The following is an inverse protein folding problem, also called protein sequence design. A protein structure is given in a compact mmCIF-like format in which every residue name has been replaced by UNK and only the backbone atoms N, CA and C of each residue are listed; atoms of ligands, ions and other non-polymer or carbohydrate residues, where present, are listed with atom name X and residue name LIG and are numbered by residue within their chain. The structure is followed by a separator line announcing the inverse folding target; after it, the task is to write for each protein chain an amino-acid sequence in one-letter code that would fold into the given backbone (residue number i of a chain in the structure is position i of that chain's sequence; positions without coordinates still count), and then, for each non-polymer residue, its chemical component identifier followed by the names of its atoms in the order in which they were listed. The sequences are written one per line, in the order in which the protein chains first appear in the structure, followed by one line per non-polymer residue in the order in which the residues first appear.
data_IF_470865043064
#
_entry.id   IF_470865043064
#
_cell.length_a   1.000
_cell.length_b   1.000
_cell.length_c   1.000
_cell.angle_alpha   90.00
_cell.angle_beta   90.00
_cell.angle_gamma   90.00
#
_symmetry.space_group_name_H-M   'P 1'
#
loop_
_entity.id
_entity.type
_entity.pdbx_description
1 polymer ?
#
# COMPACT_ATOMS: atom_id res chain seq x y z
N UNK A 1 -7.77 4.97 23.06
CA UNK A 1 -8.33 3.86 23.11
C UNK A 1 -9.96 4.25 23.45
N UNK A 2 -10.75 3.34 22.33
CA UNK A 2 -11.97 3.39 22.62
C UNK A 2 -12.43 1.80 23.06
N UNK A 3 -13.84 1.78 23.43
CA UNK A 3 -14.76 0.34 23.83
C UNK A 3 -15.41 0.62 23.09
N UNK A 4 -16.33 -0.49 22.60
CA UNK A 4 -17.75 -0.92 21.66
C UNK A 4 -18.36 -2.07 22.01
N UNK A 5 -19.63 -1.86 22.43
CA UNK A 5 -20.01 -3.22 23.21
C UNK A 5 -21.24 -3.30 21.64
N UNK A 6 -20.91 -4.62 21.01
CA UNK A 6 -21.78 -5.10 20.04
C UNK A 6 -22.91 -6.19 20.37
N UNK A 7 -22.96 -6.56 21.39
CA UNK A 7 -23.75 -7.63 22.03
C UNK A 7 -25.23 -6.99 21.60
N UNK A 8 -26.27 -7.88 21.66
CA UNK A 8 -27.58 -8.09 21.30
C UNK A 8 -28.06 -7.60 23.11
N UNK A 9 -27.59 -7.24 23.87
CA UNK A 9 -27.95 -7.81 25.54
C UNK A 9 -28.22 -6.45 25.46
N UNK A 10 -28.59 -6.16 26.67
CA UNK A 10 -28.42 -4.49 27.64
C UNK A 10 -26.96 -4.66 28.12
N UNK A 11 -26.78 -3.41 27.76
CA UNK A 11 -25.44 -2.57 28.21
C UNK A 11 -24.73 -3.31 29.61
N UNK A 12 -25.38 -3.39 30.78
CA UNK A 12 -24.60 -4.15 31.81
C UNK A 12 -25.21 -5.65 31.91
N UNK A 13 -25.69 -6.05 31.37
CA UNK A 13 -25.85 -7.19 31.32
C UNK A 13 -25.08 -8.56 30.67
N UNK A 14 -24.93 -9.48 31.65
CA UNK A 14 -23.76 -10.42 30.84
C UNK A 14 -24.51 -12.36 30.79
N UNK A 15 -26.01 -11.98 31.14
CA UNK A 15 -26.78 -13.31 31.08
C UNK A 15 -27.51 -13.84 32.16
N UNK A 16 -28.27 -14.71 32.73
CA UNK A 16 -28.84 -15.54 33.73
C UNK A 16 -28.10 -16.04 34.58
N UNK A 17 -28.15 -15.90 35.79
CA UNK A 17 -27.28 -16.86 36.77
C UNK A 17 -28.67 -17.58 37.73
N UNK A 18 -28.57 -18.84 38.15
CA UNK A 18 -29.63 -19.23 39.48
C UNK A 18 -28.78 -19.15 40.72
N UNK A 19 -30.01 -18.40 41.35
CA UNK A 19 -29.32 -17.79 42.89
C UNK A 19 -30.90 -18.39 43.62
N UNK A 20 -30.26 -19.53 44.27
CA UNK A 20 -31.64 -19.69 44.93
C UNK A 20 -32.88 -20.14 44.64
N UNK A 21 -32.43 -21.45 43.95
CA UNK A 21 -33.50 -21.86 43.09
C UNK A 21 -33.92 -20.86 41.80
N UNK A 22 -33.90 -19.57 41.72
CA UNK A 22 -34.21 -18.51 40.84
C UNK A 22 -33.49 -18.20 39.80
N UNK A 23 -34.13 -17.58 38.41
CA UNK A 23 -32.93 -17.49 37.27
C UNK A 23 -33.27 -15.67 38.04
N UNK A 24 -31.96 -15.21 37.80
CA UNK A 24 -32.05 -13.87 37.70
C UNK A 24 -30.56 -13.18 36.75
N UNK A 25 -31.20 -12.29 36.40
CA UNK A 25 -30.07 -11.31 35.57
C UNK A 25 -28.59 -10.85 36.80
N UNK A 26 -27.61 -11.59 35.62
CA UNK A 26 -26.32 -10.60 35.95
C UNK A 26 -26.00 -9.36 35.19
N UNK A 27 -25.87 -8.36 36.51
CA UNK A 27 -25.80 -7.04 35.48
C UNK A 27 -24.70 -6.60 36.02
N UNK A 28 -23.77 -5.80 35.27
CA UNK A 28 -22.86 -5.47 36.47
C UNK A 28 -23.58 -3.73 36.95
N UNK A 29 -22.79 -2.87 37.52
CA UNK A 29 -22.97 -1.63 38.29
C UNK A 29 -23.12 -0.35 37.44
N UNK A 30 -22.63 -0.12 36.02
CA UNK A 30 -22.24 0.55 34.80
C UNK A 30 -22.42 -0.17 33.61
N UNK A 31 -22.35 0.20 32.56
CA UNK A 31 -22.50 -0.30 31.45
C UNK A 31 -20.88 -1.42 31.05
N UNK A 32 -20.87 -2.58 30.43
CA UNK A 32 -20.11 -3.23 30.14
C UNK A 32 -18.73 -2.53 29.50
N UNK A 33 -19.12 -1.52 28.48
CA UNK A 33 -18.16 -0.53 27.72
C UNK A 33 -17.56 0.20 29.22
N UNK A 34 -18.05 0.77 29.76
CA UNK A 34 -17.53 1.35 30.84
C UNK A 34 -17.08 0.79 31.74
N UNK A 35 -17.53 -0.45 32.26
CA UNK A 35 -16.10 -1.37 33.53
C UNK A 35 -15.02 -1.98 32.05
N UNK A 36 -15.32 -2.13 31.16
CA UNK A 36 -13.63 -2.41 30.85
C UNK A 36 -13.10 -1.22 30.26
N UNK A 37 -13.27 -0.11 29.59
CA UNK A 37 -12.85 1.09 29.64
C UNK A 37 -11.86 1.25 31.28
N UNK A 38 -12.78 1.25 31.78
CA UNK A 38 -12.03 1.53 33.03
C UNK A 38 -10.89 0.37 33.79
N UNK A 39 -11.18 -0.66 33.32
CA UNK A 39 -10.54 -1.89 33.75
C UNK A 39 -9.24 -1.62 32.71
N UNK A 40 -9.11 -1.44 31.28
CA UNK A 40 -8.29 -1.51 30.31
C UNK A 40 -7.59 -0.32 30.16
N UNK A 41 -8.15 1.22 30.67
CA UNK A 41 -7.18 2.44 31.13
C UNK A 41 -6.09 2.42 31.78
N UNK A 42 -6.49 1.80 33.42
CA UNK A 42 -5.84 1.05 34.43
C UNK A 42 -3.87 0.73 34.13
N UNK A 43 -4.79 -0.17 32.79
CA UNK A 43 -3.77 -1.42 32.57
C UNK A 43 -2.85 -0.67 31.40
N UNK A 44 -2.94 0.16 30.31
CA UNK A 44 -2.52 0.56 29.75
C UNK A 44 -1.67 1.75 29.76
N UNK A 45 -0.26 1.90 29.34
CA UNK A 45 0.69 2.94 29.53
C UNK A 45 0.69 3.91 28.95
N UNK A 46 0.83 5.07 29.40
CA UNK A 46 0.56 6.84 29.21
C UNK A 46 0.50 6.79 27.97
N UNK A 47 -0.42 7.68 27.42
CA UNK A 47 -0.90 8.01 26.18
C UNK A 47 0.32 9.02 25.60
N UNK A 48 1.33 8.40 24.62
CA UNK A 48 2.11 9.16 24.22
C UNK A 48 1.12 9.78 22.56
N UNK A 49 1.58 10.90 21.92
CA UNK A 49 1.50 11.71 21.01
C UNK A 49 0.84 10.94 19.55
N UNK A 50 1.80 9.43 19.33
CA UNK A 50 2.04 8.94 18.56
C UNK A 50 1.17 7.57 18.67
N UNK A 51 0.82 7.35 19.41
CA UNK A 51 -0.36 5.91 19.85
C UNK A 51 -1.37 5.41 18.66
N UNK A 52 -1.31 4.35 18.23
CA UNK A 52 -2.68 4.30 17.66
C UNK A 52 -3.91 4.20 18.50
N UNK A 53 -5.12 4.86 17.70
CA UNK A 53 -6.44 5.12 17.87
C UNK A 53 -6.85 3.24 18.20
N UNK A 54 -6.70 2.69 19.11
CA UNK A 54 -7.30 1.32 19.15
C UNK A 54 -8.90 1.25 19.91
N UNK A 55 -9.29 0.38 18.66
CA UNK A 55 -10.65 0.17 19.03
C UNK A 55 -11.04 -1.31 20.12
N UNK A 56 -11.51 -1.48 20.88
CA UNK A 56 -11.65 -2.71 21.42
C UNK A 56 -13.56 -3.05 21.21
N UNK A 57 -13.46 -3.60 20.54
CA UNK A 57 -15.08 -4.46 20.23
C UNK A 57 -15.36 -5.45 20.76
N UNK A 58 -16.10 -5.29 21.51
CA UNK A 58 -17.20 -6.57 22.13
C UNK A 58 -17.95 -7.30 21.29
N UNK A 59 -17.36 -8.59 21.27
CA UNK A 59 -18.38 -9.28 20.02
C UNK A 59 -19.36 -10.47 20.98
N UNK A 60 -18.58 -10.79 22.22
CA UNK A 60 -19.64 -11.69 23.16
C UNK A 60 -18.64 -11.32 24.55
N UNK A 61 -19.68 -11.01 25.50
CA UNK A 61 -19.39 -11.40 26.88
C UNK A 61 -20.76 -12.00 27.39
N UNK A 62 -20.89 -13.25 27.77
CA UNK A 62 -21.74 -14.38 28.67
C UNK A 62 -21.70 -14.70 28.93
N UNK A 63 -22.65 -14.52 30.36
CA UNK A 63 -22.64 -16.04 31.41
C UNK A 63 -24.14 -16.73 31.24
N UNK A 64 -23.78 -18.19 31.15
CA UNK A 64 -25.24 -19.17 31.07
C UNK A 64 -24.81 -19.96 32.15
N UNK A 65 -25.62 -20.36 32.65
CA UNK A 65 -25.34 -21.39 33.86
C UNK A 65 -27.09 -22.08 33.82
N UNK A 66 -26.96 -23.44 34.13
CA UNK A 66 -27.75 -24.49 34.28
C UNK A 66 -27.50 -25.31 35.83
N UNK A 67 -28.83 -25.34 36.52
CA UNK A 67 -28.92 -26.25 37.87
C UNK A 67 -28.24 -28.00 37.44
N UNK A 68 -27.50 -28.38 38.01
CA UNK A 68 -27.05 -30.00 38.06
C UNK A 68 -27.43 -30.71 38.97
N UNK A 69 -27.75 -30.30 40.22
CA UNK A 69 -28.06 -31.02 41.42
C UNK A 69 -28.65 -30.11 42.43
N UNK A 70 -29.20 -30.68 43.51
CA UNK A 70 -29.39 -29.80 44.96
C UNK A 70 -27.88 -28.40 45.40
N UNK A 71 -28.08 -27.56 45.24
CA UNK A 71 -27.16 -26.49 45.54
C UNK A 71 -25.92 -26.87 44.94
N UNK A 72 -26.14 -26.81 43.58
CA UNK A 72 -24.74 -26.95 42.92
C UNK A 72 -24.97 -26.59 41.27
N UNK A 73 -24.71 -25.66 40.40
CA UNK A 73 -24.63 -24.84 38.93
C UNK A 73 -23.64 -25.03 38.59
N UNK A 74 -23.85 -25.28 37.60
CA UNK A 74 -23.02 -25.67 36.19
C UNK A 74 -23.01 -24.10 35.58
N UNK A 75 -21.82 -23.45 35.53
CA UNK A 75 -21.98 -21.97 34.59
C UNK A 75 -20.76 -22.37 33.24
N UNK A 76 -21.09 -21.96 32.39
CA UNK A 76 -20.31 -21.15 31.46
C UNK A 76 -19.95 -19.61 31.36
N UNK A 77 -18.69 -19.37 31.61
CA UNK A 77 -18.74 -17.88 30.60
C UNK A 77 -17.63 -17.39 29.05
N UNK A 78 -18.30 -16.81 28.73
CA UNK A 78 -17.51 -16.86 27.26
C UNK A 78 -17.12 -15.18 26.75
N UNK A 79 -16.22 -14.84 26.49
CA UNK A 79 -15.67 -13.61 25.85
C UNK A 79 -15.04 -14.08 24.22
N UNK A 80 -15.60 -13.41 23.67
CA UNK A 80 -15.48 -12.74 22.33
C UNK A 80 -14.89 -11.55 22.27
N UNK A 81 -13.46 -11.18 21.41
CA UNK A 81 -13.17 -9.54 21.24
C UNK A 81 -12.42 -9.23 19.90
N UNK A 82 -12.52 -8.15 19.32
CA UNK A 82 -12.00 -7.99 18.50
C UNK A 82 -11.20 -6.40 18.61
N UNK A 83 -9.87 -6.28 17.71
CA UNK A 83 -9.27 -5.42 18.29
C UNK A 83 -9.00 -4.84 16.67
N UNK A 84 -9.62 -3.12 17.04
CA UNK A 84 -8.92 -2.41 15.66
C UNK A 84 -8.15 -1.09 15.82
N UNK A 85 -7.96 -0.75 14.41
CA UNK A 85 -7.56 0.58 14.81
C UNK A 85 -8.05 1.65 14.12
N UNK A 86 -8.21 2.84 13.79
CA UNK A 86 -8.80 3.51 12.49
C UNK A 86 -7.94 4.58 11.73
N UNK A 87 -7.10 3.72 11.09
CA UNK A 87 -6.95 4.64 10.04
C UNK A 87 -7.61 5.35 8.89
N UNK A 88 -7.58 6.94 8.75
CA UNK A 88 -8.45 7.88 7.94
C UNK A 88 -9.99 7.34 8.12
N UNK A 89 -10.61 7.59 9.16
CA UNK A 89 -12.02 6.78 9.43
C UNK A 89 -12.11 5.67 9.19
N UNK A 90 -11.69 4.88 8.44
CA UNK A 90 -11.56 3.53 8.67
C UNK A 90 -11.61 2.77 9.83
N UNK A 91 -12.13 1.76 10.02
CA UNK A 91 -11.58 0.73 11.30
C UNK A 91 -10.71 -0.57 10.08
N UNK A 92 -9.63 -0.21 10.45
CA UNK A 92 -9.25 -1.93 10.02
C UNK A 92 -8.82 -3.02 11.18
N UNK A 93 -8.98 -4.14 10.88
CA UNK A 93 -9.50 -5.39 12.05
C UNK A 93 -7.74 -5.25 12.18
N UNK A 94 -6.98 -5.52 13.24
CA UNK A 94 -5.84 -6.04 13.86
C UNK A 94 -6.06 -7.05 14.00
N UNK A 95 -6.56 -8.11 15.31
CA UNK A 95 -6.49 -9.34 15.69
C UNK A 95 -7.94 -9.57 16.25
N UNK A 96 -8.26 -10.63 17.15
CA UNK A 96 -9.56 -11.19 17.72
C UNK A 96 -8.94 -12.60 18.87
N UNK A 97 -9.77 -12.35 19.72
CA UNK A 97 -9.54 -13.12 21.20
C UNK A 97 -11.33 -13.82 21.39
N UNK A 98 -10.92 -14.98 21.58
CA UNK A 98 -11.70 -15.92 22.01
C UNK A 98 -11.74 -17.01 22.75
N UNK A 99 -12.15 -16.39 23.98
CA UNK A 99 -12.19 -17.60 24.96
C UNK A 99 -13.31 -17.88 26.03
N UNK A 100 -13.38 -18.78 26.88
CA UNK A 100 -14.55 -19.49 27.72
C UNK A 100 -14.05 -20.36 28.89
N UNK A 101 -14.48 -20.35 30.08
CA UNK A 101 -14.45 -20.77 31.22
C UNK A 101 -15.59 -21.09 31.71
N UNK A 102 -15.53 -22.66 31.92
CA UNK A 102 -16.56 -23.53 32.68
C UNK A 102 -16.41 -23.76 34.27
N UNK A 103 -17.32 -23.26 35.07
CA UNK A 103 -17.01 -23.45 36.49
C UNK A 103 -18.23 -24.30 37.59
N UNK A 104 -18.05 -24.52 38.55
CA UNK A 104 -19.15 -25.15 39.26
C UNK A 104 -19.51 -24.28 40.61
N UNK A 105 -20.25 -23.94 41.41
CA UNK A 105 -21.00 -23.04 42.72
C UNK A 105 -21.91 -24.00 43.04
N UNK A 106 -22.12 -23.18 44.36
CA UNK A 106 -23.15 -23.71 45.27
C UNK A 106 -24.61 -22.82 44.81
N UNK A 107 -25.67 -22.64 45.28
CA UNK A 107 -26.76 -21.11 44.77
C UNK A 107 -26.32 -20.20 45.13
N UNK A 108 -25.64 -20.10 45.98
CA UNK A 108 -25.13 -18.65 46.71
C UNK A 108 -24.59 -17.85 45.45
N UNK A 109 -23.77 -16.84 46.84
CA UNK A 109 -22.98 -16.03 45.68
C UNK A 109 -21.49 -16.54 45.03
N UNK A 110 -21.40 -15.69 44.17
CA UNK A 110 -19.71 -16.35 43.36
C UNK A 110 -19.19 -15.29 42.68
N UNK A 111 -18.26 -15.21 42.82
CA UNK A 111 -17.79 -14.09 42.37
C UNK A 111 -17.07 -14.03 41.06
N UNK A 112 -17.93 -13.64 39.78
CA UNK A 112 -18.09 -13.72 38.40
C UNK A 112 -17.33 -12.68 37.83
N UNK A 113 -17.06 -11.28 38.75
CA UNK A 113 -16.16 -10.15 38.30
C UNK A 113 -15.03 -10.40 37.70
N UNK A 114 -14.33 -11.95 39.42
CA UNK A 114 -12.93 -12.48 39.07
C UNK A 114 -12.58 -12.78 38.02
N UNK A 115 -13.44 -13.79 37.34
CA UNK A 115 -13.45 -14.86 36.53
C UNK A 115 -13.21 -14.08 34.60
N UNK A 116 -14.44 -12.90 35.10
CA UNK A 116 -14.57 -12.31 33.59
C UNK A 116 -12.75 -11.18 33.66
N UNK A 117 -12.77 -10.72 34.86
CA UNK A 117 -11.41 -9.77 34.77
C UNK A 117 -10.26 -10.90 34.18
N UNK A 118 -10.03 -12.16 34.51
CA UNK A 118 -8.96 -13.40 34.04
C UNK A 118 -9.03 -13.26 32.76
N UNK A 119 -10.33 -13.60 32.18
CA UNK A 119 -10.49 -13.85 30.71
C UNK A 119 -10.10 -12.86 29.73
N UNK A 120 -10.48 -11.19 30.70
CA UNK A 120 -10.26 -10.17 30.01
C UNK A 120 -8.27 -9.69 29.97
N UNK A 121 -7.79 -10.46 30.90
CA UNK A 121 -6.36 -10.14 31.17
C UNK A 121 -6.00 -10.87 30.18
N UNK A 122 -6.46 -11.84 29.33
CA UNK A 122 -6.02 -12.94 28.57
C UNK A 122 -6.23 -12.14 26.86
N UNK A 123 -7.14 -11.70 27.11
CA UNK A 123 -7.26 -10.46 25.59
C UNK A 123 -6.26 -9.79 25.46
N UNK A 124 -5.97 -9.14 26.44
CA UNK A 124 -5.01 -8.12 26.54
C UNK A 124 -3.42 -8.51 26.24
N UNK A 125 -3.05 -9.76 26.95
CA UNK A 125 -2.00 -9.77 26.93
C UNK A 125 -1.29 -10.83 25.38
N UNK A 126 -2.85 -11.43 24.75
CA UNK A 126 -2.67 -11.65 23.69
C UNK A 126 -2.29 -10.67 22.57
N UNK A 127 -3.28 -9.80 22.99
CA UNK A 127 -2.89 -8.37 21.68
C UNK A 127 -1.71 -8.32 22.00
N UNK A 128 -1.13 -8.27 23.43
CA UNK A 128 0.53 -7.59 23.21
C UNK A 128 1.43 -7.96 22.59
N UNK A 129 1.12 -9.63 22.58
CA UNK A 129 1.84 -10.99 22.15
C UNK A 129 2.41 -10.37 20.71
N UNK A 130 1.15 -10.03 20.04
CA UNK A 130 0.40 -10.32 18.54
C UNK A 130 1.30 -8.95 18.39
N UNK A 131 0.28 -7.81 19.04
CA UNK A 131 1.35 -6.05 18.56
C UNK A 131 3.38 -6.39 18.70
N UNK A 132 3.34 -7.18 19.30
CA UNK A 132 4.79 -7.38 19.41
C UNK A 132 5.77 -7.91 18.63
N UNK A 133 5.18 -9.10 17.86
CA UNK A 133 5.31 -9.68 16.65
C UNK A 133 5.25 -8.70 15.66
N UNK A 134 3.88 -8.07 15.66
CA UNK A 134 3.43 -7.67 13.96
C UNK A 134 4.36 -5.77 13.81
N UNK A 135 4.42 -5.51 15.05
CA UNK A 135 5.15 -3.81 14.99
C UNK A 135 6.61 -3.59 13.66
N UNK A 136 5.99 -2.83 13.47
CA UNK A 136 7.80 -2.31 12.02
C UNK A 136 7.46 -3.52 10.94
N UNK A 137 6.19 -4.59 11.01
CA UNK A 137 6.56 -5.74 9.76
C UNK A 137 5.16 -5.74 9.48
N UNK A 138 3.57 -5.64 10.29
CA UNK A 138 2.44 -5.78 9.15
C UNK A 138 2.21 -4.32 8.82
N UNK A 139 1.61 -4.02 7.26
CA UNK A 139 1.02 -2.94 6.89
C UNK A 139 -0.17 -2.71 7.62
N UNK A 140 -0.71 -3.45 8.49
CA UNK A 140 -2.11 -3.17 8.85
C UNK A 140 -1.87 -1.78 10.16
N UNK A 141 -0.41 -1.99 10.85
CA UNK A 141 -0.04 -1.25 11.53
C UNK A 141 0.85 0.29 11.09
N UNK A 142 0.94 0.36 9.26
CA UNK A 142 1.39 1.25 8.80
C UNK A 142 -0.11 2.45 8.80
N UNK A 143 0.99 3.53 9.43
CA UNK A 143 0.48 5.09 9.52
C UNK A 143 0.31 5.74 8.35
N UNK A 144 0.96 5.29 7.19
CA UNK A 144 0.48 5.79 5.90
C UNK A 144 1.33 5.30 4.79
N UNK A 145 1.30 5.41 3.86
CA UNK A 145 2.22 4.72 2.69
C UNK A 145 3.15 6.47 2.66
N UNK A 146 4.71 5.66 2.06
CA UNK A 146 5.91 6.57 1.73
C UNK A 146 6.14 6.55 0.44
N UNK A 147 6.08 7.60 -0.31
CA UNK A 147 7.05 7.16 -1.72
C UNK A 147 7.94 7.28 -2.02
N UNK A 148 8.90 6.36 -2.59
CA UNK A 148 10.24 6.85 -2.87
C UNK A 148 10.22 6.53 -4.30
N UNK A 149 10.99 7.68 -5.12
CA UNK A 149 10.82 7.43 -6.70
C UNK A 149 12.35 7.67 -6.43
N UNK A 150 13.25 6.52 -7.68
CA UNK A 150 14.40 6.48 -7.36
C UNK A 150 14.76 6.13 -9.30
N UNK A 151 15.94 7.68 -9.52
CA UNK A 151 16.11 6.98 -10.76
C UNK A 151 17.57 6.12 -10.63
N UNK A 152 17.48 4.84 -11.06
CA UNK A 152 18.65 3.96 -10.71
C UNK A 152 19.39 4.13 -12.12
N UNK A 153 20.45 4.88 -12.65
CA UNK A 153 21.20 4.46 -14.08
C UNK A 153 21.36 2.91 -14.16
N UNK A 154 20.64 2.23 -14.84
CA UNK A 154 21.66 0.64 -14.77
C UNK A 154 22.62 0.73 -15.63
N UNK A 155 23.23 -0.41 -15.75
CA UNK A 155 24.52 -0.51 -15.74
C UNK A 155 24.31 -1.05 -17.69
N UNK A 156 24.41 -0.84 -18.69
CA UNK A 156 24.27 -0.69 -19.90
C UNK A 156 24.65 -2.63 -20.30
N UNK A 157 23.30 -3.25 -20.46
CA UNK A 157 22.90 -4.42 -20.70
C UNK A 157 23.52 -4.91 -22.10
N UNK A 158 23.87 -6.06 -22.25
CA UNK A 158 24.22 -6.29 -24.05
C UNK A 158 23.23 -5.51 -25.13
N UNK A 159 21.86 -6.06 -24.90
CA UNK A 159 20.99 -5.30 -25.84
C UNK A 159 20.14 -4.09 -25.72
N UNK A 160 20.24 -3.51 -24.22
CA UNK A 160 19.89 -1.70 -23.80
C UNK A 160 20.81 -1.01 -23.75
N UNK A 161 20.14 0.06 -24.01
CA UNK A 161 21.31 1.10 -23.90
C UNK A 161 20.06 1.91 -22.91
N UNK A 162 20.25 2.46 -21.87
CA UNK A 162 19.47 3.07 -20.98
C UNK A 162 20.03 4.87 -21.30
N UNK A 163 18.98 5.40 -21.23
CA UNK A 163 18.77 7.10 -20.86
C UNK A 163 19.29 7.39 -19.89
N UNK A 164 20.75 7.86 -20.45
CA UNK A 164 21.66 8.95 -19.78
C UNK A 164 21.41 10.55 -20.45
N UNK A 165 21.30 11.90 -19.39
CA UNK A 165 21.77 12.79 -20.12
C UNK A 165 22.75 13.54 -20.85
N UNK A 166 24.07 13.02 -20.68
CA UNK A 166 25.34 13.40 -20.94
C UNK A 166 25.96 12.20 -22.00
N UNK A 167 24.84 10.85 -22.39
CA UNK A 167 24.98 9.96 -23.58
C UNK A 167 24.48 9.41 -24.72
N UNK A 168 24.78 10.28 -25.73
CA UNK A 168 23.72 10.28 -27.22
C UNK A 168 24.12 9.16 -27.23
N UNK A 169 22.66 8.49 -28.06
CA UNK A 169 22.60 7.48 -29.00
C UNK A 169 23.59 7.36 -30.24
N UNK A 170 24.25 6.10 -30.21
CA UNK A 170 25.26 6.04 -31.61
C UNK A 170 24.98 5.11 -32.74
N UNK A 171 25.01 5.23 -33.77
CA UNK A 171 24.89 4.22 -34.75
C UNK A 171 24.97 2.66 -34.18
N UNK A 172 26.26 2.80 -33.26
CA UNK A 172 26.65 1.44 -32.95
C UNK A 172 25.42 0.40 -31.75
N UNK A 173 24.57 1.45 -31.63
CA UNK A 173 23.41 0.77 -30.82
C UNK A 173 22.08 0.47 -31.55
N UNK A 174 22.45 0.84 -33.09
CA UNK A 174 21.12 0.12 -33.84
C UNK A 174 21.66 -1.36 -34.89
N UNK A 175 21.51 -2.05 -33.59
CA UNK A 175 22.02 -3.45 -34.07
C UNK A 175 20.98 -3.92 -34.92
N UNK A 176 19.75 -3.52 -34.91
CA UNK A 176 18.41 -4.36 -35.58
C UNK A 176 18.69 -4.43 -37.43
N UNK A 177 18.49 -6.17 -37.66
CA UNK A 177 18.51 -5.78 -39.33
C UNK A 177 17.56 -4.93 -40.13
N UNK A 178 18.75 -3.91 -40.90
CA UNK A 178 18.39 -2.67 -41.33
C UNK A 178 17.29 -2.97 -42.65
N UNK A 179 17.84 -4.26 -43.00
CA UNK A 179 16.86 -4.48 -44.85
C UNK A 179 15.45 -5.10 -43.93
N UNK A 180 14.67 -4.24 -44.12
CA UNK A 180 13.01 -4.66 -43.50
C UNK A 180 11.94 -4.22 -45.01
N UNK A 181 12.37 -5.45 -46.05
CA UNK A 181 11.05 -5.20 -47.41
C UNK A 181 10.34 -4.57 -46.92
N UNK A 182 9.42 -3.59 -47.71
CA UNK A 182 8.66 -2.80 -48.07
C UNK A 182 8.31 -1.62 -46.69
N UNK A 183 9.29 -1.61 -46.00
CA UNK A 183 9.34 -0.43 -44.79
C UNK A 183 9.57 1.11 -45.55
N UNK A 184 8.91 1.96 -45.26
CA UNK A 184 9.36 3.35 -45.77
C UNK A 184 10.09 3.80 -45.36
N UNK A 185 10.75 3.48 -43.82
CA UNK A 185 11.22 4.77 -43.02
C UNK A 185 12.87 4.11 -43.15
N UNK A 186 13.54 5.43 -42.91
CA UNK A 186 14.69 5.36 -43.37
C UNK A 186 15.63 4.81 -41.57
N UNK A 187 14.86 5.04 -40.85
CA UNK A 187 15.48 4.25 -39.97
C UNK A 187 14.38 4.22 -38.57
N UNK A 188 14.46 3.14 -37.31
CA UNK A 188 13.77 3.39 -36.13
C UNK A 188 14.41 2.95 -35.25
N UNK A 189 14.16 3.80 -33.97
CA UNK A 189 14.23 3.69 -32.81
C UNK A 189 13.20 2.91 -32.01
N UNK A 190 13.60 1.79 -31.08
CA UNK A 190 12.92 1.24 -30.15
C UNK A 190 13.35 1.73 -28.96
N UNK A 191 12.51 3.03 -28.23
CA UNK A 191 12.81 3.39 -27.10
C UNK A 191 11.37 3.32 -26.49
N UNK A 192 11.57 3.04 -25.00
CA UNK A 192 10.59 2.89 -24.11
C UNK A 192 10.78 3.33 -22.55
N UNK A 193 9.55 2.90 -22.14
CA UNK A 193 10.25 2.72 -20.17
C UNK A 193 9.20 1.89 -20.02
N UNK A 194 9.87 1.87 -18.22
CA UNK A 194 9.41 0.60 -17.31
C UNK A 194 10.10 1.17 -15.90
N UNK A 195 9.19 0.54 -15.05
CA UNK A 195 9.39 0.43 -13.86
C UNK A 195 9.39 -0.31 -12.91
N UNK A 196 10.29 -0.84 -11.99
CA UNK A 196 9.91 -1.44 -10.81
C UNK A 196 9.53 -0.97 -9.77
N UNK A 197 8.66 -1.99 -8.77
CA UNK A 197 7.94 -1.41 -7.71
C UNK A 197 8.30 -2.54 -6.68
N UNK A 198 8.71 -1.86 -5.32
CA UNK A 198 8.66 -3.09 -4.37
C UNK A 198 7.99 -2.04 -3.29
N UNK A 199 7.54 -2.99 -1.99
CA UNK A 199 7.43 -2.60 -0.89
C UNK A 199 7.82 -3.13 0.28
N UNK A 200 7.99 -2.07 1.55
CA UNK A 200 8.39 -2.90 2.76
C UNK A 200 8.16 -1.69 3.92
N UNK A 201 7.67 -2.49 4.87
CA UNK A 201 7.37 -1.68 6.00
C UNK A 201 9.16 -1.22 6.42
N UNK A 202 8.96 0.14 6.44
CA UNK A 202 10.18 1.73 7.34
C UNK A 202 9.36 2.07 8.54
N UNK A 203 9.85 2.01 9.71
CA UNK A 203 9.62 2.02 10.52
C UNK A 203 7.99 1.60 11.02
N UNK A 204 6.99 3.30 10.79
CA UNK A 204 5.49 3.42 11.10
C UNK A 204 5.00 3.26 10.22
N UNK A 205 5.39 3.54 8.32
CA UNK A 205 4.87 3.81 7.31
C UNK A 205 5.27 2.07 6.28
N UNK A 206 4.43 2.04 5.54
CA UNK A 206 4.81 1.70 4.37
C UNK A 206 5.45 2.23 2.99
N UNK A 207 7.08 1.68 2.88
CA UNK A 207 7.58 2.35 2.17
C UNK A 207 7.16 2.15 0.71
N UNK A 208 6.48 2.25 -0.45
CA UNK A 208 6.29 1.83 -1.81
C UNK A 208 8.00 2.60 -2.71
N UNK A 209 8.57 1.84 -2.81
CA UNK A 209 9.73 2.44 -3.98
C UNK A 209 9.46 2.47 -5.19
N UNK A 210 9.77 2.93 -6.11
CA UNK A 210 9.52 2.71 -7.75
C UNK A 210 10.81 3.13 -8.50
N UNK A 211 11.30 2.15 -9.07
CA UNK A 211 12.39 2.47 -9.59
C UNK A 211 12.09 2.55 -11.34
N UNK A 212 12.35 3.37 -11.80
CA UNK A 212 11.82 3.78 -13.36
C UNK A 212 13.52 3.78 -14.17
N UNK A 213 13.03 3.26 -15.45
CA UNK A 213 13.85 2.96 -16.77
C UNK A 213 13.62 3.38 -18.09
N UNK A 214 14.43 4.01 -18.34
CA UNK A 214 13.69 4.94 -19.45
C UNK A 214 15.05 3.98 -21.01
N UNK A 215 14.59 3.39 -21.54
CA UNK A 215 15.47 2.49 -22.71
C UNK A 215 15.52 2.19 -24.40
N UNK A 216 16.37 2.24 -24.79
CA UNK A 216 16.32 1.67 -26.29
C UNK A 216 17.05 0.20 -26.30
N UNK A 217 16.12 -0.61 -26.69
CA UNK A 217 16.26 -1.69 -27.81
C UNK A 217 17.50 -1.64 -29.20
N UNK A 218 18.41 -2.58 -28.81
CA UNK A 218 19.37 -2.26 -29.95
C UNK A 218 19.07 -3.37 -31.12
N UNK A 219 18.52 -4.44 -30.63
CA UNK A 219 18.31 -5.73 -32.02
C UNK A 219 16.66 -5.15 -32.30
N UNK A 220 16.28 -4.10 -31.80
CA UNK A 220 14.94 -3.36 -32.23
C UNK A 220 15.22 -2.29 -33.22
N UNK A 221 16.25 -1.55 -32.46
CA UNK A 221 16.87 -0.39 -33.34
C UNK A 221 17.23 -0.44 -34.82
N UNK A 222 17.12 0.22 -36.07
CA UNK A 222 17.50 0.08 -37.08
C UNK A 222 17.77 0.94 -37.84
N UNK A 223 18.50 1.14 -38.92
CA UNK A 223 18.86 2.59 -39.39
C UNK A 223 19.53 1.77 -41.10
N UNK A 224 18.94 2.33 -42.29
CA UNK A 224 19.82 2.02 -42.90
C UNK A 224 20.88 2.82 -43.71
N UNK A 225 21.82 1.93 -44.63
CA UNK A 225 23.46 2.70 -44.41
C UNK A 225 23.51 3.71 -45.25
N UNK A 226 22.45 3.88 -45.65
CA UNK A 226 22.27 5.45 -46.56
C UNK A 226 21.85 6.37 -45.97
N UNK A 227 21.06 5.96 -44.79
CA UNK A 227 20.30 7.02 -44.00
C UNK A 227 21.12 7.49 -42.26
N UNK A 228 22.20 6.80 -42.06
CA UNK A 228 23.19 6.76 -41.43
C UNK A 228 23.53 8.18 -41.15
N UNK A 229 23.02 9.36 -41.30
CA UNK A 229 23.55 10.41 -41.03
C UNK A 229 23.46 11.24 -39.53
N UNK A 230 24.01 12.18 -39.14
CA UNK A 230 23.60 13.07 -38.36
C UNK A 230 22.51 13.81 -37.46
N UNK A 231 22.07 14.05 -39.03
CA UNK A 231 20.36 14.38 -38.97
C UNK A 231 19.60 12.99 -38.42
N UNK A 232 19.41 12.30 -38.83
CA UNK A 232 18.66 11.23 -39.29
C UNK A 232 19.14 10.64 -37.53
N UNK A 233 20.40 10.65 -36.95
CA UNK A 233 20.78 9.88 -35.91
C UNK A 233 19.98 11.16 -34.52
N UNK A 234 19.61 12.03 -34.59
CA UNK A 234 19.11 13.27 -34.11
C UNK A 234 17.50 13.54 -34.06
N UNK A 235 17.15 12.67 -35.21
CA UNK A 235 15.58 12.22 -35.06
C UNK A 235 15.34 11.08 -33.79
N UNK A 236 16.25 9.87 -34.33
CA UNK A 236 15.81 8.98 -33.11
C UNK A 236 16.65 9.45 -31.58
N UNK A 237 17.38 10.26 -31.51
CA UNK A 237 17.45 11.22 -30.19
C UNK A 237 16.41 11.54 -29.54
N UNK A 238 15.42 12.44 -30.75
CA UNK A 238 14.50 13.22 -30.25
C UNK A 238 13.10 11.81 -29.57
N UNK A 239 13.02 10.85 -30.14
CA UNK A 239 12.37 9.76 -30.08
C UNK A 239 12.69 9.44 -28.70
N UNK A 240 14.19 9.17 -28.30
CA UNK A 240 14.75 8.94 -26.86
C UNK A 240 14.27 9.83 -25.63
N UNK A 241 14.71 11.29 -26.30
CA UNK A 241 14.45 12.34 -25.29
C UNK A 241 13.23 12.43 -24.98
N UNK A 242 11.98 12.38 -25.97
CA UNK A 242 10.59 12.16 -25.29
C UNK A 242 10.49 11.74 -24.64
N UNK A 243 10.61 10.14 -24.75
CA UNK A 243 10.26 8.85 -23.85
C UNK A 243 11.14 9.55 -22.29
N UNK A 244 11.78 10.16 -22.17
CA UNK A 244 12.42 10.52 -21.04
C UNK A 244 11.92 11.49 -20.47
N UNK A 245 11.32 12.34 -21.31
CA UNK A 245 10.03 13.38 -20.80
C UNK A 245 8.83 13.14 -19.75
N UNK A 246 8.24 12.26 -20.91
CA UNK A 246 7.04 11.14 -20.19
C UNK A 246 7.39 10.41 -19.28
N UNK A 247 8.41 9.80 -18.57
CA UNK A 247 9.11 9.15 -17.44
C UNK A 247 9.21 10.50 -16.15
N UNK A 248 9.93 11.18 -16.70
CA UNK A 248 9.26 12.41 -15.53
C UNK A 248 7.86 13.07 -15.40
N UNK A 249 6.97 12.76 -16.65
CA UNK A 249 5.69 13.86 -16.27
C UNK A 249 5.08 12.53 -15.74
N UNK A 250 5.41 11.34 -15.26
CA UNK A 250 4.90 9.45 -14.38
C UNK A 250 5.18 10.23 -12.89
N UNK A 251 6.47 10.59 -12.88
CA UNK A 251 7.19 10.64 -11.49
C UNK A 251 6.53 11.92 -11.09
N UNK A 252 6.09 12.67 -11.83
CA UNK A 252 5.58 13.86 -11.25
C UNK A 252 4.01 14.03 -10.93
N UNK A 253 2.99 12.95 -11.70
CA UNK A 253 1.77 12.12 -11.21
C UNK A 253 2.11 11.92 -10.14
N UNK A 254 2.63 10.62 -9.73
CA UNK A 254 2.75 9.78 -9.07
C UNK A 254 2.93 10.88 -7.09
N UNK A 255 3.96 11.82 -7.38
CA UNK A 255 4.05 12.89 -6.42
C UNK A 255 2.39 13.58 -5.98
N UNK A 256 1.40 13.27 -7.24
CA UNK A 256 0.19 14.53 -6.75
C UNK A 256 -1.03 13.55 -6.61
N UNK A 257 -0.60 12.37 -6.94
CA UNK A 257 -1.81 11.33 -6.61
C UNK A 257 -2.20 10.81 -5.21
N UNK A 258 -2.92 10.56 -4.28
CA UNK A 258 -3.65 10.16 -3.34
C UNK A 258 -3.11 8.57 -2.91
N UNK A 259 -1.95 8.10 -2.65
CA UNK A 259 -1.72 6.40 -2.83
C UNK A 259 -2.13 6.47 -1.60
N UNK A 260 -2.79 4.91 -1.44
CA UNK A 260 -3.31 4.92 -0.42
C UNK A 260 -2.59 3.04 -0.13
N UNK A 261 -2.74 2.72 1.21
CA UNK A 261 -2.20 1.79 1.84
C UNK A 261 -2.77 0.62 1.16
N UNK A 262 -4.28 0.45 0.92
CA UNK A 262 -4.76 -0.36 0.06
C UNK A 262 -4.83 -0.72 -1.36
N UNK A 263 -4.02 0.14 -2.04
CA UNK A 263 -4.65 0.30 -3.41
C UNK A 263 -3.17 1.19 -4.14
N UNK A 264 -2.44 1.67 -3.64
CA UNK A 264 -1.56 2.32 -4.13
C UNK A 264 -0.66 1.32 -5.33
N UNK A 265 -0.76 0.20 -5.28
CA UNK A 265 -0.03 -0.79 -6.76
C UNK A 265 -1.11 -0.59 -7.62
N UNK A 266 -2.44 -0.51 -7.58
CA UNK A 266 -3.39 -0.58 -8.67
C UNK A 266 -3.46 0.95 -9.26
N UNK A 267 -2.73 1.97 -8.37
CA UNK A 267 -3.01 3.94 -8.84
C UNK A 267 -1.50 3.70 -9.51
N UNK A 268 -0.35 3.19 -9.09
CA UNK A 268 0.63 3.32 -9.67
C UNK A 268 0.60 2.76 -11.27
N UNK A 269 0.20 1.52 -11.14
CA UNK A 269 -0.07 0.89 -12.78
C UNK A 269 -0.77 1.86 -13.23
N UNK A 270 -1.97 1.84 -12.67
CA UNK A 270 -3.05 3.26 -14.03
C UNK A 270 -2.21 4.56 -14.27
N UNK A 271 -1.36 5.30 -13.43
CA UNK A 271 -0.77 6.11 -14.04
C UNK A 271 0.50 5.81 -14.86
N UNK A 272 0.94 4.83 -14.84
CA UNK A 272 1.95 4.06 -15.60
C UNK A 272 0.92 3.96 -17.38
N UNK A 273 0.26 3.33 -16.74
CA UNK A 273 -0.65 3.32 -18.47
C UNK A 273 -0.95 4.42 -19.28
N UNK A 274 -1.67 5.57 -18.30
CA UNK A 274 -1.51 6.47 -19.06
C UNK A 274 -0.28 7.16 -19.28
N UNK A 275 0.76 7.05 -18.79
CA UNK A 275 2.25 7.59 -19.11
C UNK A 275 2.47 6.57 -20.73
N UNK A 276 2.39 5.52 -20.12
CA UNK A 276 2.38 4.82 -21.56
C UNK A 276 1.76 5.45 -23.03
N UNK A 277 0.45 5.66 -22.54
CA UNK A 277 -0.48 6.01 -23.92
C UNK A 277 0.00 7.66 -24.45
N UNK A 278 0.68 8.53 -23.12
CA UNK A 278 0.77 9.75 -23.58
C UNK A 278 2.45 9.62 -24.74
N UNK A 279 2.97 8.60 -23.97
CA UNK A 279 4.21 8.15 -24.72
C UNK A 279 3.89 8.29 -26.36
N UNK A 280 3.35 7.19 -26.76
CA UNK A 280 2.97 6.58 -27.92
C UNK A 280 2.26 8.10 -28.71
N UNK A 281 1.63 8.72 -28.26
CA UNK A 281 0.71 10.05 -28.61
C UNK A 281 1.90 10.72 -29.06
N UNK A 282 2.63 11.21 -28.39
CA UNK A 282 3.90 12.54 -27.99
C UNK A 282 4.83 11.55 -29.36
N UNK A 283 5.10 10.76 -29.34
CA UNK A 283 6.20 10.19 -30.27
C UNK A 283 5.49 10.21 -31.95
N UNK A 284 4.61 9.65 -31.90
CA UNK A 284 2.87 9.66 -33.43
C UNK A 284 2.70 11.42 -33.47
N UNK A 285 2.86 11.63 -32.99
CA UNK A 285 2.72 13.24 -32.96
C UNK A 285 4.22 13.92 -33.57
N UNK A 286 5.18 13.81 -33.32
CA UNK A 286 6.47 13.83 -33.39
C UNK A 286 6.65 13.84 -34.74
N UNK A 287 6.56 12.25 -34.97
CA UNK A 287 6.86 11.95 -36.59
C UNK A 287 5.71 12.45 -37.84
N UNK A 288 4.42 12.89 -37.11
CA UNK A 288 3.49 13.45 -38.32
C UNK A 288 3.72 15.03 -38.13
N UNK A 289 4.14 15.46 -37.17
CA UNK A 289 5.08 16.81 -37.43
C UNK A 289 5.95 17.28 -38.80
N UNK A 290 6.65 16.24 -38.27
CA UNK A 290 8.30 16.32 -38.97
C UNK A 290 8.45 15.97 -40.33
N UNK A 291 7.10 14.86 -40.47
CA UNK A 291 6.74 14.19 -41.99
C UNK A 291 8.06 12.68 -41.57
N UNK A 292 7.99 12.44 -40.52
CA UNK A 292 9.33 11.36 -40.31
C UNK A 292 10.49 11.61 -40.79
N UNK A 293 11.12 12.60 -40.29
CA UNK A 293 12.12 13.70 -40.32
C UNK A 293 12.13 14.42 -41.50
N UNK A 294 11.34 14.38 -42.56
CA UNK A 294 11.51 14.96 -43.69
C UNK A 294 11.28 16.31 -43.56
N UNK A 295 11.22 16.84 -42.49
CA UNK A 295 10.67 18.25 -42.41
C UNK A 295 11.67 18.87 -41.07
N UNK A 296 13.12 19.11 -42.32
CA UNK A 296 13.95 20.69 -41.36
C UNK A 296 13.51 21.01 -39.88
N UNK A 297 12.95 22.08 -40.45
CA UNK A 297 12.72 23.39 -39.76
C UNK A 297 11.63 22.76 -38.33
N UNK A 298 10.51 21.82 -38.64
CA UNK A 298 9.95 21.40 -37.66
C UNK A 298 10.97 20.51 -37.02
N UNK A 299 11.42 19.67 -37.35
CA UNK A 299 12.45 18.41 -36.53
C UNK A 299 13.48 19.96 -34.97
N UNK A 300 14.01 20.73 -36.14
CA UNK A 300 14.75 21.39 -35.30
C UNK A 300 13.81 22.33 -33.98
N UNK A 301 13.19 22.81 -34.17
CA UNK A 301 11.91 23.77 -33.24
C UNK A 301 11.54 22.49 -32.68
N UNK A 302 11.02 20.89 -32.71
CA UNK A 302 11.20 19.88 -31.77
C UNK A 302 12.04 19.87 -30.97
N UNK A 303 13.67 19.42 -31.55
CA UNK A 303 14.73 18.92 -30.41
C UNK A 303 14.58 20.30 -29.89
N UNK A 304 14.81 21.33 -30.02
CA UNK A 304 14.88 22.56 -28.97
C UNK A 304 14.10 22.24 -27.96
N UNK A 305 12.19 22.59 -28.12
CA UNK A 305 11.68 22.17 -27.15
C UNK A 305 12.12 20.84 -26.18
N UNK A 306 12.51 19.90 -26.91
CA UNK A 306 12.72 18.27 -26.17
C UNK A 306 14.03 18.78 -25.28
N UNK A 307 14.63 19.18 -25.87
CA UNK A 307 15.86 19.72 -24.97
C UNK A 307 15.86 21.05 -23.84
N UNK A 308 14.79 21.87 -24.21
CA UNK A 308 14.61 22.60 -22.91
C UNK A 308 13.90 21.71 -21.70
N UNK A 309 13.29 20.97 -22.12
CA UNK A 309 12.41 19.75 -20.88
C UNK A 309 13.33 19.05 -20.54
N UNK A 310 14.38 18.95 -21.01
CA UNK A 310 15.16 17.69 -20.73
C UNK A 310 16.64 18.37 -19.75
N UNK A 311 16.59 19.54 -20.32
CA UNK A 311 17.59 20.79 -19.50
C UNK A 311 16.66 20.74 -18.05
N UNK A 312 15.77 21.23 -18.09
CA UNK A 312 15.00 21.47 -16.48
C UNK A 312 14.73 20.49 -15.86
N UNK A 313 14.92 19.01 -16.39
CA UNK A 313 14.82 17.77 -15.85
C UNK A 313 16.08 17.70 -14.89
N UNK A 314 17.13 17.92 -15.21
CA UNK A 314 18.56 17.97 -14.56
C UNK A 314 18.91 19.44 -14.38
N UNK A 315 18.38 20.34 -14.17
CA UNK A 315 18.33 21.49 -13.45
C UNK A 315 18.10 21.31 -12.65
N UNK A 316 17.24 20.91 -12.18
CA UNK A 316 16.39 21.17 -10.96
C UNK A 316 16.51 20.15 -9.96
N UNK A 317 17.26 19.01 -10.12
CA UNK A 317 17.88 17.84 -9.33
C UNK A 317 19.06 18.03 -8.49
#
# INVERSE_FOLDING_TARGET
MAVSDKRANKPNQLGNIFVYGKSVPLALSQSLEKSLFDHWDYSLKTKEEDSLPLEIQLDEVSVSERKVAPNKIAGEMKVKITFRWTRNKVPLFLTGYSSGSTYTRPESTYDHEALLRRLLDGAIRQFDQWYGLNDKKNPQLARGLKLVLKDEPPSDQADTVFYHPDKKLTWLDFQGKSNRPGSKYAAAVFSSMSYEGNSRMADNYLQATISLKVFMVRSMSWGREEARNTYTLAHEQTHFDITRIIAERFKERLKKVDLTIEDYDSQIQYEFLEAFREMNTEQEKYDAETRHGLNTTTQAAWSRKVQEEISRIYQGS
#
